data_IF_786431870882
#
_entry.id   IF_786431870882
#
_cell.length_a   1.000
_cell.length_b   1.000
_cell.length_c   1.000
_cell.angle_alpha   90.00
_cell.angle_beta   90.00
_cell.angle_gamma   90.00
#
_symmetry.space_group_name_H-M   'P 1'
#
loop_
_entity.id
_entity.type
_entity.pdbx_description
1 polymer ?
#
# COMPACT_ATOMS: atom_id res chain seq x y z
N UNK A 1 -4.33 -66.55 -6.79
CA UNK A 1 -3.41 -65.83 -7.00
C UNK A 1 -4.53 -63.96 -7.00
N UNK A 2 -4.85 -63.37 -5.35
CA UNK A 2 -5.42 -61.90 -5.06
C UNK A 2 -4.97 -60.81 -5.63
N UNK A 3 -4.56 -60.31 -6.34
CA UNK A 3 -3.90 -58.83 -6.76
C UNK A 3 -4.96 -58.36 -5.65
N UNK A 4 -4.26 -57.64 -4.21
CA UNK A 4 -4.58 -56.63 -4.09
C UNK A 4 -4.34 -55.24 -4.44
N UNK A 5 -5.41 -54.69 -5.12
CA UNK A 5 -5.08 -53.01 -5.30
C UNK A 5 -5.10 -52.39 -4.13
N UNK A 6 -3.86 -51.55 -4.10
CA UNK A 6 -3.39 -50.92 -3.28
C UNK A 6 -4.00 -49.59 -3.45
N UNK A 7 -5.30 -49.09 -2.89
CA UNK A 7 -5.64 -47.83 -2.51
C UNK A 7 -5.04 -47.03 -2.35
N UNK A 8 -4.41 -46.28 -2.98
CA UNK A 8 -3.45 -45.08 -2.66
C UNK A 8 -4.67 -43.77 -2.03
N UNK A 9 -4.44 -43.98 -0.57
CA UNK A 9 -5.26 -42.89 0.31
C UNK A 9 -4.79 -41.46 0.07
N UNK A 10 -5.12 -40.85 -1.19
CA UNK A 10 -5.11 -39.52 -1.68
C UNK A 10 -5.72 -38.29 -0.49
N UNK A 11 -6.33 -38.91 0.78
CA UNK A 11 -6.84 -38.11 1.96
C UNK A 11 -5.30 -38.04 2.54
N UNK A 12 -4.27 -38.60 2.74
CA UNK A 12 -2.65 -38.31 3.22
C UNK A 12 -1.76 -37.50 2.62
N UNK A 13 -2.21 -36.85 1.57
CA UNK A 13 -1.04 -35.55 0.97
C UNK A 13 -1.31 -34.59 1.90
N UNK A 14 -0.12 -34.40 2.54
CA UNK A 14 0.22 -33.57 3.09
C UNK A 14 0.36 -32.28 2.58
N UNK A 15 -0.49 -30.87 2.38
CA UNK A 15 -0.68 -29.90 2.07
C UNK A 15 0.31 -29.15 2.32
N UNK A 16 1.60 -29.40 2.39
CA UNK A 16 2.98 -28.94 3.07
C UNK A 16 2.85 -27.58 1.45
N UNK A 17 2.79 -26.48 2.46
CA UNK A 17 2.68 -25.30 1.82
C UNK A 17 3.87 -24.68 0.60
N UNK A 18 3.41 -25.35 -0.34
CA UNK A 18 4.67 -24.82 -1.26
C UNK A 18 3.01 -24.42 -2.14
N UNK A 19 3.37 -22.72 -2.59
CA UNK A 19 2.64 -22.04 -3.33
C UNK A 19 3.09 -22.39 -4.82
N UNK A 20 1.68 -22.72 -5.37
CA UNK A 20 2.12 -22.84 -7.13
C UNK A 20 3.30 -22.34 -7.90
N UNK A 21 4.05 -22.76 -8.71
CA UNK A 21 5.05 -22.25 -9.17
C UNK A 21 4.79 -21.06 -9.59
N UNK A 22 3.77 -20.72 -10.12
CA UNK A 22 2.65 -19.68 -10.87
C UNK A 22 2.53 -18.27 -9.61
N UNK A 23 1.88 -18.62 -8.52
CA UNK A 23 1.68 -17.98 -7.22
C UNK A 23 2.85 -17.76 -6.58
N UNK A 24 4.40 -17.89 -6.74
CA UNK A 24 5.46 -17.63 -6.50
C UNK A 24 6.24 -16.36 -7.34
N UNK A 25 5.86 -16.71 -8.64
CA UNK A 25 6.00 -15.80 -9.68
C UNK A 25 5.54 -14.67 -9.81
N UNK A 26 3.99 -14.59 -9.09
CA UNK A 26 2.93 -12.85 -9.00
C UNK A 26 3.78 -12.86 -7.81
N UNK A 27 4.07 -13.17 -6.92
CA UNK A 27 4.46 -12.41 -5.16
C UNK A 27 5.57 -12.12 -5.43
N UNK A 28 7.02 -12.63 -6.12
CA UNK A 28 7.83 -12.06 -6.60
C UNK A 28 7.57 -10.64 -7.41
N UNK A 29 7.17 -10.93 -8.82
CA UNK A 29 6.71 -9.92 -9.69
C UNK A 29 6.04 -8.01 -8.57
N UNK A 30 5.13 -9.08 -8.00
CA UNK A 30 4.46 -7.56 -7.31
C UNK A 30 5.07 -6.80 -6.09
N UNK A 31 5.91 -7.42 -5.60
CA UNK A 31 6.90 -6.80 -4.41
C UNK A 31 7.65 -6.21 -5.09
N UNK A 32 8.65 -6.66 -6.64
CA UNK A 32 9.41 -5.91 -7.46
C UNK A 32 8.87 -4.99 -7.94
N UNK A 33 7.61 -4.79 -8.66
CA UNK A 33 7.28 -3.72 -8.80
C UNK A 33 6.45 -2.73 -8.06
N UNK A 34 6.22 -3.18 -6.81
CA UNK A 34 6.47 -2.36 -5.13
C UNK A 34 7.52 -1.20 -4.81
N UNK A 35 8.45 -2.30 -5.13
CA UNK A 35 9.72 -1.64 -4.73
C UNK A 35 9.92 -0.91 -5.88
N UNK A 36 9.93 -0.75 -7.02
CA UNK A 36 10.39 -0.02 -8.43
C UNK A 36 9.42 1.14 -8.03
N UNK A 37 8.06 0.92 -7.63
CA UNK A 37 7.09 2.04 -7.72
C UNK A 37 7.16 2.96 -6.41
N UNK A 38 7.58 2.32 -5.55
CA UNK A 38 7.68 3.28 -3.91
C UNK A 38 9.28 4.26 -4.50
N UNK A 39 9.95 3.87 -5.22
CA UNK A 39 11.43 4.47 -5.38
C UNK A 39 11.43 5.60 -6.41
N UNK A 40 10.22 5.32 -7.77
CA UNK A 40 9.46 6.52 -8.69
C UNK A 40 8.58 7.48 -7.57
N UNK A 41 7.74 6.66 -6.89
CA UNK A 41 7.43 8.30 -6.16
C UNK A 41 8.05 9.15 -5.58
N UNK A 42 9.41 8.22 -4.92
CA UNK A 42 10.59 9.16 -3.90
C UNK A 42 11.12 10.28 -5.23
N UNK A 43 11.65 9.61 -6.40
CA UNK A 43 12.20 10.34 -6.82
C UNK A 43 11.23 11.71 -7.54
N UNK A 44 9.86 11.48 -7.94
CA UNK A 44 8.81 12.15 -8.75
C UNK A 44 8.80 13.32 -7.06
N UNK A 45 8.72 13.09 -5.45
CA UNK A 45 8.92 13.72 -4.80
C UNK A 45 9.54 14.64 -4.57
N UNK A 46 10.73 13.97 -4.62
CA UNK A 46 12.40 14.63 -4.66
C UNK A 46 12.08 15.80 -5.62
N UNK A 47 11.57 15.73 -6.63
CA UNK A 47 11.79 16.33 -7.91
C UNK A 47 10.43 17.84 -7.67
N UNK A 48 9.49 17.45 -7.19
CA UNK A 48 8.84 18.12 -7.00
C UNK A 48 9.14 19.27 -5.60
N UNK A 49 9.72 18.97 -4.83
CA UNK A 49 10.47 19.75 -3.74
C UNK A 49 11.39 20.47 -4.08
N UNK A 50 12.46 20.30 -5.49
CA UNK A 50 13.49 21.04 -5.67
C UNK A 50 12.69 21.83 -6.55
N UNK A 51 11.66 21.86 -7.62
CA UNK A 51 10.91 22.46 -8.18
C UNK A 51 10.18 23.46 -7.48
N UNK A 52 9.88 23.58 -6.33
CA UNK A 52 9.16 24.04 -5.50
C UNK A 52 7.78 24.40 -5.65
N UNK A 53 6.98 23.40 -5.99
CA UNK A 53 5.54 22.98 -6.54
C UNK A 53 4.64 23.38 -4.99
N UNK A 54 3.69 24.37 -5.26
CA UNK A 54 2.91 24.48 -4.43
C UNK A 54 2.02 23.49 -4.17
N UNK A 55 0.82 23.47 -3.22
CA UNK A 55 -0.19 22.49 -2.76
C UNK A 55 -1.05 22.69 -3.81
N UNK A 56 -1.23 23.72 -4.67
CA UNK A 56 -1.96 23.39 -5.95
C UNK A 56 -1.86 22.41 -7.38
N UNK A 57 -0.04 22.60 -7.45
CA UNK A 57 0.26 21.66 -8.15
C UNK A 57 0.64 20.36 -7.27
N UNK A 58 0.35 20.02 -5.73
CA UNK A 58 0.51 18.59 -5.17
C UNK A 58 -1.04 18.08 -5.96
N UNK A 59 -1.97 18.99 -5.42
CA UNK A 59 -3.33 18.60 -5.73
C UNK A 59 -3.49 18.12 -7.16
N UNK A 60 -3.40 19.27 -8.25
CA UNK A 60 -3.37 18.56 -9.65
C UNK A 60 -2.51 17.42 -10.27
N UNK A 61 -1.28 16.96 -9.83
CA UNK A 61 -0.54 16.09 -9.70
C UNK A 61 -1.26 14.62 -9.14
N UNK A 62 -2.17 14.64 -8.28
CA UNK A 62 -2.99 13.39 -7.38
C UNK A 62 -3.74 13.24 -8.24
N UNK A 63 -4.31 14.28 -8.66
CA UNK A 63 -5.61 14.33 -9.79
C UNK A 63 -5.58 13.39 -10.69
N UNK A 64 -4.23 14.02 -11.80
CA UNK A 64 -3.88 13.99 -12.60
C UNK A 64 -3.58 12.73 -12.76
N UNK A 65 -3.06 11.70 -11.55
CA UNK A 65 -2.54 10.26 -11.25
C UNK A 65 -3.80 9.52 -11.22
N UNK A 66 -5.12 9.73 -11.18
CA UNK A 66 -5.93 8.91 -11.49
C UNK A 66 -6.13 8.51 -12.72
N UNK A 67 -6.27 9.05 -13.98
CA UNK A 67 -6.12 8.93 -15.27
C UNK A 67 -5.40 7.51 -15.33
N UNK A 68 -3.88 7.41 -15.46
CA UNK A 68 -3.08 5.69 -15.75
C UNK A 68 -3.58 5.20 -14.78
N UNK A 69 -4.19 5.25 -13.40
CA UNK A 69 -5.03 4.43 -12.22
C UNK A 69 -6.05 3.92 -13.28
N UNK A 70 -6.93 4.31 -13.53
CA UNK A 70 -8.35 3.91 -14.42
C UNK A 70 -8.01 3.09 -15.56
N UNK A 71 -7.00 3.88 -16.25
CA UNK A 71 -6.27 3.24 -17.14
C UNK A 71 -6.00 1.84 -17.29
N UNK A 72 -5.10 2.21 -16.06
CA UNK A 72 -4.50 0.20 -15.77
C UNK A 72 -5.58 -0.47 -15.54
N UNK A 73 -6.37 0.32 -14.47
CA UNK A 73 -7.60 -0.79 -14.43
C UNK A 73 -8.23 -1.61 -15.49
N UNK A 74 -8.37 -0.81 -16.42
CA UNK A 74 -9.08 -1.28 -17.81
C UNK A 74 -8.45 -2.18 -18.90
N UNK A 75 -7.05 -2.26 -18.23
CA UNK A 75 -5.66 -3.16 -18.87
C UNK A 75 -5.02 -3.67 -18.42
N UNK A 76 -5.48 -3.83 -17.38
CA UNK A 76 -4.55 -4.80 -16.38
C UNK A 76 -3.84 -6.39 -16.59
N UNK A 77 -4.61 -6.81 -17.76
CA UNK A 77 -3.90 -8.13 -17.87
C UNK A 77 -2.77 -7.62 -19.35
N UNK A 78 -3.17 -6.32 -20.22
CA UNK A 78 -2.25 -6.20 -21.00
C UNK A 78 -0.24 -5.48 -20.67
N UNK A 79 0.81 -5.26 -21.51
CA UNK A 79 1.90 -5.48 -21.23
C UNK A 79 1.94 -3.74 -20.95
N UNK A 80 0.64 -2.89 -21.19
CA UNK A 80 0.42 -1.75 -20.79
C UNK A 80 0.19 -0.97 -19.61
N UNK A 81 -0.13 -2.21 -18.60
CA UNK A 81 -0.35 -1.74 -17.22
C UNK A 81 0.91 -1.52 -16.43
N UNK A 82 2.24 -1.87 -16.35
CA UNK A 82 3.12 -1.44 -15.82
C UNK A 82 3.64 -0.09 -15.91
N UNK A 83 3.68 0.70 -17.45
CA UNK A 83 4.24 1.67 -17.67
C UNK A 83 3.07 2.77 -17.10
N UNK A 84 1.65 2.03 -17.29
CA UNK A 84 0.65 2.99 -16.56
C UNK A 84 0.72 3.12 -15.03
N UNK A 85 1.11 1.72 -14.26
CA UNK A 85 1.39 1.87 -12.83
C UNK A 85 2.51 3.03 -12.75
N UNK A 86 3.46 2.91 -13.00
CA UNK A 86 5.01 3.22 -12.77
C UNK A 86 4.82 5.22 -13.31
N UNK A 87 3.66 5.56 -14.42
CA UNK A 87 3.10 6.96 -14.25
C UNK A 87 2.16 7.15 -13.35
N UNK A 88 1.41 6.38 -12.85
CA UNK A 88 0.43 6.56 -11.65
C UNK A 88 1.07 6.85 -10.51
N UNK A 89 2.29 6.44 -9.72
CA UNK A 89 2.83 6.19 -9.04
C UNK A 89 3.90 7.65 -9.08
N UNK A 90 4.94 8.12 -10.26
CA UNK A 90 5.48 9.40 -10.57
C UNK A 90 4.79 10.31 -10.25
N UNK A 91 3.26 10.07 -11.07
CA UNK A 91 2.01 11.59 -10.69
C UNK A 91 2.14 11.39 -8.89
N UNK A 92 1.67 10.32 -8.29
CA UNK A 92 1.65 10.50 -6.68
C UNK A 92 2.40 11.11 -6.30
N UNK A 93 3.77 10.66 -6.74
CA UNK A 93 5.22 11.06 -5.90
C UNK A 93 5.47 13.16 -6.27
N UNK A 94 4.73 13.30 -7.67
CA UNK A 94 4.89 14.59 -7.46
C UNK A 94 3.69 15.33 -6.36
N UNK A 95 3.11 14.82 -6.51
CA UNK A 95 1.56 15.12 -5.53
C UNK A 95 2.10 15.05 -4.67
N UNK A 96 2.89 14.45 -3.84
CA UNK A 96 3.35 14.61 -2.48
C UNK A 96 4.14 15.09 -1.82
N UNK A 97 5.18 16.04 -2.60
CA UNK A 97 6.11 17.25 -2.57
C UNK A 97 5.76 17.83 -1.90
N UNK A 98 4.94 18.64 -2.59
CA UNK A 98 4.48 20.21 -1.49
C UNK A 98 4.11 19.41 0.03
N UNK A 99 3.36 18.44 0.30
CA UNK A 99 2.98 17.58 1.81
C UNK A 99 4.18 17.61 2.12
N UNK A 100 5.21 16.75 2.19
CA UNK A 100 6.91 16.42 2.29
C UNK A 100 7.96 18.36 2.71
N UNK A 101 7.19 18.91 2.11
CA UNK A 101 8.15 20.18 1.94
C UNK A 101 7.28 20.87 3.18
N UNK A 102 5.87 20.81 3.08
CA UNK A 102 5.39 21.59 4.08
C UNK A 102 5.76 21.22 5.70
N UNK A 103 5.71 19.81 5.80
CA UNK A 103 6.42 18.87 6.76
C UNK A 103 8.08 19.02 7.10
N UNK A 104 8.92 19.50 6.18
CA UNK A 104 10.36 19.62 6.60
C UNK A 104 11.01 20.89 7.00
N UNK A 105 9.57 22.07 6.41
CA UNK A 105 9.98 23.01 7.07
C UNK A 105 10.00 23.28 8.03
N UNK A 106 8.68 22.50 9.17
CA UNK A 106 8.74 22.20 10.78
C UNK A 106 9.88 22.37 11.42
N UNK A 107 9.64 22.85 12.50
CA UNK A 107 10.82 22.31 13.64
C UNK A 107 11.20 20.77 13.64
N UNK A 108 12.33 20.36 13.12
CA UNK A 108 12.39 19.03 13.51
C UNK A 108 11.94 17.87 12.34
N UNK A 109 11.80 19.04 11.27
CA UNK A 109 10.83 17.88 10.28
C UNK A 109 11.00 16.98 9.23
N UNK A 110 12.85 17.38 8.88
CA UNK A 110 13.13 16.47 8.05
C UNK A 110 13.32 15.40 9.05
N UNK A 111 13.73 14.83 10.31
CA UNK A 111 13.61 14.10 11.42
C UNK A 111 12.12 13.06 11.18
N UNK A 112 11.32 14.10 11.35
CA UNK A 112 10.17 13.72 11.77
C UNK A 112 9.71 12.67 10.09
N UNK A 113 9.76 13.52 8.54
CA UNK A 113 9.92 12.48 7.76
C UNK A 113 10.04 11.50 7.88
N UNK A 114 11.73 11.33 7.86
CA UNK A 114 12.66 9.90 8.40
C UNK A 114 12.07 9.18 8.69
N UNK A 115 11.47 9.38 9.84
CA UNK A 115 11.09 8.72 11.18
C UNK A 115 9.90 8.02 10.48
N UNK A 116 8.92 8.27 10.00
CA UNK A 116 7.42 8.39 9.20
C UNK A 116 8.03 7.02 8.33
N UNK A 117 8.91 7.14 6.99
CA UNK A 117 9.04 6.22 6.12
C UNK A 117 9.52 4.92 6.82
N UNK A 118 10.37 5.63 8.01
CA UNK A 118 11.15 4.12 8.69
C UNK A 118 10.25 3.03 9.16
N UNK A 119 9.23 3.95 10.29
CA UNK A 119 8.35 3.45 10.69
C UNK A 119 7.44 2.90 9.78
N UNK A 120 6.94 3.19 8.61
CA UNK A 120 5.76 2.64 7.55
C UNK A 120 6.61 1.28 7.00
N UNK A 121 7.96 1.88 6.46
CA UNK A 121 8.77 0.59 6.47
C UNK A 121 8.80 -0.73 7.00
N UNK A 122 8.74 -0.05 8.69
CA UNK A 122 9.02 -1.21 9.42
C UNK A 122 7.52 -2.28 10.09
N UNK A 123 6.66 -1.28 9.61
CA UNK A 123 5.12 -1.79 10.07
C UNK A 123 4.60 -3.08 8.35
N UNK A 124 5.27 -2.27 7.40
CA UNK A 124 4.85 -3.46 6.08
C UNK A 124 5.69 -4.53 5.88
N UNK A 125 6.68 -4.47 6.59
CA UNK A 125 7.63 -5.50 6.43
C UNK A 125 7.21 -6.65 7.39
N UNK A 126 7.20 -6.51 8.35
CA UNK A 126 6.62 -6.86 9.82
C UNK A 126 5.46 -7.53 9.32
N UNK A 127 4.36 -6.73 8.78
CA UNK A 127 2.93 -7.92 8.79
C UNK A 127 3.44 -8.13 7.90
N UNK A 128 3.93 -8.13 6.22
CA UNK A 128 4.49 -8.92 5.53
C UNK A 128 4.89 -9.99 5.87
N UNK A 129 5.95 -10.17 6.30
CA UNK A 129 6.35 -11.15 7.12
C UNK A 129 5.59 -12.07 8.02
N UNK A 130 5.10 -11.44 8.45
CA UNK A 130 3.87 -12.23 9.40
C UNK A 130 2.71 -13.09 8.92
N UNK A 131 2.00 -12.31 7.94
CA UNK A 131 1.55 -13.18 7.31
C UNK A 131 2.01 -14.46 6.40
N UNK A 132 3.44 -14.07 5.57
CA UNK A 132 4.32 -15.10 4.87
C UNK A 132 4.30 -16.43 5.70
N UNK A 133 4.74 -16.19 7.22
CA UNK A 133 5.37 -16.76 7.71
C UNK A 133 4.34 -18.43 8.77
N UNK A 134 2.76 -17.60 8.79
CA UNK A 134 1.54 -17.84 9.29
C UNK A 134 0.84 -18.28 8.31
N UNK A 135 0.65 -17.98 6.80
CA UNK A 135 -0.19 -18.42 6.28
C UNK A 135 -1.36 -17.84 7.00
N UNK A 136 -1.55 -17.26 7.80
CA UNK A 136 -3.02 -16.61 8.39
C UNK A 136 -4.00 -15.93 7.49
N UNK A 137 -5.08 -16.78 7.17
CA UNK A 137 -6.15 -15.69 6.47
C UNK A 137 -6.52 -14.44 6.89
N UNK A 138 -6.64 -13.17 6.62
CA UNK A 138 -6.95 -12.24 6.37
C UNK A 138 -8.04 -11.87 5.20
N UNK A 139 -8.35 -12.58 4.21
CA UNK A 139 -9.15 -12.22 3.01
C UNK A 139 -10.73 -11.96 3.78
N UNK A 140 -11.33 -12.38 4.81
CA UNK A 140 -12.18 -12.01 5.40
C UNK A 140 -12.60 -10.81 5.79
N UNK A 141 -11.62 -10.11 6.38
CA UNK A 141 -11.19 -8.60 6.62
C UNK A 141 -12.09 -7.40 5.84
N UNK A 142 -12.30 -7.93 4.14
CA UNK A 142 -12.46 -6.72 3.15
C UNK A 142 -13.60 -6.15 3.70
N UNK A 143 -14.59 -6.92 3.83
CA UNK A 143 -15.90 -5.81 4.01
C UNK A 143 -16.05 -4.97 5.18
N UNK A 144 -15.02 -5.51 6.38
CA UNK A 144 -15.13 -4.40 7.42
C UNK A 144 -13.72 -3.46 7.12
N UNK A 145 -13.07 -3.55 6.18
CA UNK A 145 -11.80 -2.80 5.87
C UNK A 145 -12.36 -1.71 4.94
N UNK A 146 -13.49 -1.99 4.27
CA UNK A 146 -14.00 -1.23 3.00
C UNK A 146 -15.00 -0.54 3.82
N UNK A 147 -15.95 -0.77 5.11
CA UNK A 147 -16.79 -0.19 5.84
C UNK A 147 -15.56 1.24 6.26
N UNK A 148 -14.63 0.58 7.07
CA UNK A 148 -13.53 1.47 7.87
C UNK A 148 -12.81 2.69 6.53
N UNK A 149 -12.89 2.06 5.74
CA UNK A 149 -12.25 3.20 4.94
C UNK A 149 -13.35 4.16 4.64
N UNK A 150 -14.41 3.96 4.16
CA UNK A 150 -15.33 4.96 4.06
C UNK A 150 -15.52 5.99 5.27
N UNK A 151 -15.48 5.90 5.96
CA UNK A 151 -15.54 6.29 7.36
C UNK A 151 -14.34 6.76 7.57
N UNK A 152 -13.35 6.95 7.20
CA UNK A 152 -12.25 7.53 7.35
C UNK A 152 -11.76 8.47 6.37
N UNK A 153 -12.60 8.24 5.15
CA UNK A 153 -12.58 9.30 4.40
C UNK A 153 -13.74 10.05 4.88
N UNK A 154 -14.84 10.06 5.17
CA UNK A 154 -15.41 10.71 5.91
C UNK A 154 -15.01 11.67 6.99
N UNK A 155 -14.81 11.09 8.33
CA UNK A 155 -13.92 11.74 8.99
C UNK A 155 -12.50 12.61 8.77
N UNK A 156 -12.37 12.24 7.21
CA UNK A 156 -10.59 12.72 7.04
C UNK A 156 -11.50 14.40 6.42
N UNK A 157 -12.50 14.20 5.56
CA UNK A 157 -13.26 15.44 4.71
C UNK A 157 -13.94 16.30 6.34
N UNK A 158 -13.92 15.56 7.26
CA UNK A 158 -14.54 16.20 8.38
C UNK A 158 -13.50 17.42 8.94
N UNK A 159 -12.19 16.60 9.39
CA UNK A 159 -10.93 16.53 10.24
C UNK A 159 -10.96 18.16 9.76
N UNK A 160 -11.07 18.98 7.93
CA UNK A 160 -10.82 19.55 7.61
C UNK A 160 -11.18 20.94 8.09
N UNK A 161 -12.34 20.87 8.86
CA UNK A 161 -13.05 21.43 9.28
C UNK A 161 -13.34 21.85 10.81
N UNK A 162 -12.65 20.71 11.70
CA UNK A 162 -12.51 19.98 12.78
C UNK A 162 -10.72 19.98 13.15
N UNK A 163 -10.23 20.66 13.62
CA UNK A 163 -8.61 20.18 13.34
C UNK A 163 -8.27 19.13 14.59
N UNK A 164 -8.80 19.32 15.84
CA UNK A 164 -8.89 18.48 17.01
C UNK A 164 -9.07 16.47 16.38
N UNK A 165 -9.97 16.66 15.43
CA UNK A 165 -10.23 15.17 14.86
C UNK A 165 -9.06 14.96 14.50
N UNK A 166 -7.98 15.71 13.73
CA UNK A 166 -6.78 15.00 12.23
C UNK A 166 -6.33 13.96 13.24
N UNK A 167 -5.16 14.02 14.57
CA UNK A 167 -4.70 13.25 14.93
C UNK A 167 -5.14 11.60 15.16
N UNK A 168 -6.88 12.15 15.84
CA UNK A 168 -6.87 10.78 15.76
C UNK A 168 -8.08 9.95 14.36
N UNK A 169 -8.29 10.82 13.70
CA UNK A 169 -8.57 10.22 12.13
C UNK A 169 -6.92 9.57 11.66
N UNK A 170 -6.03 10.25 11.52
CA UNK A 170 -4.54 9.82 11.23
C UNK A 170 -4.41 8.35 11.85
N UNK A 171 -4.70 8.09 12.93
CA UNK A 171 -4.38 6.93 14.31
C UNK A 171 -5.12 5.78 13.62
N UNK A 172 -6.49 5.92 13.05
CA UNK A 172 -7.33 5.17 12.89
C UNK A 172 -7.10 4.91 11.17
N UNK A 173 -6.27 6.16 10.40
CA UNK A 173 -6.17 5.81 9.26
C UNK A 173 -5.01 4.70 9.36
N UNK A 174 -3.93 4.68 10.17
CA UNK A 174 -3.15 3.73 10.22
C UNK A 174 -2.64 2.67 10.28
N UNK A 175 -3.91 2.46 11.30
CA UNK A 175 -4.68 1.16 11.68
C UNK A 175 -4.98 0.39 10.67
N UNK A 176 -6.24 1.31 9.90
CA UNK A 176 -6.84 0.58 8.55
C UNK A 176 -5.68 0.16 7.52
N UNK A 177 -5.27 1.08 7.16
CA UNK A 177 -4.08 0.66 6.25
C UNK A 177 -2.95 -0.33 6.54
N UNK A 178 -2.54 -0.37 7.69
CA UNK A 178 -2.32 -1.73 8.18
C UNK A 178 -3.21 -2.67 7.92
N UNK A 179 -4.20 -3.19 8.17
CA UNK A 179 -5.03 -3.93 8.40
C UNK A 179 -4.89 -4.47 6.97
N UNK A 180 -5.48 -3.51 5.31
CA UNK A 180 -5.52 -3.19 4.29
C UNK A 180 -4.07 -4.55 3.76
N UNK A 181 -2.46 -4.10 4.28
CA UNK A 181 -1.81 -4.59 4.14
C UNK A 181 -1.82 -6.41 3.88
N UNK A 182 -2.07 -6.86 5.66
CA UNK A 182 -2.34 -8.09 6.00
C UNK A 182 -3.24 -8.61 4.52
N UNK A 183 -4.31 -7.78 4.63
CA UNK A 183 -5.87 -8.49 4.02
C UNK A 183 -5.36 -8.12 2.51
N UNK A 184 -4.05 -7.51 1.80
CA UNK A 184 -3.76 -8.12 0.34
C UNK A 184 -2.73 -8.79 0.34
N UNK A 185 -1.53 -9.02 1.16
CA UNK A 185 -0.71 -9.68 1.75
C UNK A 185 -1.29 -11.13 1.39
N UNK A 186 -2.53 -11.19 2.00
CA UNK A 186 -2.76 -12.73 2.69
C UNK A 186 -3.80 -13.09 1.42
N UNK A 187 -4.10 -12.68 0.50
CA UNK A 187 -4.88 -13.46 -0.69
C UNK A 187 -3.35 -13.04 -1.56
N UNK A 188 -2.19 -12.48 -1.90
CA UNK A 188 -1.56 -12.48 -2.94
C UNK A 188 -0.80 -14.18 -2.26
N UNK A 189 -0.42 -14.18 -1.40
CA UNK A 189 0.61 -15.18 -0.76
C UNK A 189 -0.69 -16.41 -1.14
N UNK A 190 -1.77 -16.42 -0.91
CA UNK A 190 -2.89 -17.69 -1.01
C UNK A 190 -3.07 -17.69 -2.84
N UNK A 191 -2.94 -16.79 -3.81
CA UNK A 191 -3.01 -17.15 -5.09
C UNK A 191 -4.35 -16.58 -5.30
N UNK A 192 -5.26 -15.88 -4.43
CA UNK A 192 -6.43 -15.51 -4.84
C UNK A 192 -6.49 -13.91 -5.36
N UNK A 193 -5.25 -13.32 -5.69
CA UNK A 193 -4.83 -12.33 -6.59
C UNK A 193 -3.66 -12.83 -7.73
N UNK A 194 -4.33 -12.92 -8.62
CA UNK A 194 -3.47 -13.62 -9.82
C UNK A 194 -2.55 -11.96 -10.71
N UNK A 195 -3.21 -11.25 -10.33
CA UNK A 195 -2.41 -10.21 -11.51
C UNK A 195 -1.43 -9.41 -10.56
N UNK A 196 -0.09 -9.32 -10.61
CA UNK A 196 0.74 -9.18 -9.90
C UNK A 196 0.58 -7.38 -10.38
N UNK A 197 0.00 -6.57 -11.07
CA UNK A 197 0.36 -5.41 -10.84
C UNK A 197 -1.16 -4.56 -10.16
N UNK A 198 -1.66 -5.28 -10.38
CA UNK A 198 -3.37 -4.81 -9.31
C UNK A 198 -2.52 -5.24 -8.07
N UNK A 199 -2.26 -6.15 -7.80
CA UNK A 199 -1.73 -6.28 -5.97
C UNK A 199 -0.76 -5.50 -5.99
N UNK A 200 0.06 -4.76 -6.88
CA UNK A 200 1.46 -4.35 -6.43
C UNK A 200 0.57 -2.37 -6.39
N UNK A 201 -0.07 -2.23 -6.98
CA UNK A 201 -0.94 -1.18 -6.78
C UNK A 201 -1.90 -0.45 -5.44
N UNK A 202 -2.44 -2.04 -5.02
CA UNK A 202 -3.31 -2.03 -4.10
C UNK A 202 -2.74 -1.83 -2.87
N UNK A 203 -1.06 -2.94 -2.71
CA UNK A 203 0.14 -2.61 -1.71
C UNK A 203 0.62 -0.74 -1.59
N UNK A 204 0.67 -0.33 -2.68
CA UNK A 204 1.48 0.90 -2.93
C UNK A 204 0.75 1.71 -2.73
N UNK A 205 -0.77 1.64 -2.72
CA UNK A 205 -1.78 2.82 -2.32
C UNK A 205 -1.67 2.36 -0.66
N UNK A 206 -1.98 1.47 -0.27
CA UNK A 206 -1.81 1.05 1.06
C UNK A 206 -0.74 1.18 2.09
N UNK A 207 0.86 1.63 1.75
CA UNK A 207 1.66 1.80 2.14
C UNK A 207 1.87 3.66 2.01
N UNK A 208 1.27 4.02 0.71
CA UNK A 208 1.25 5.27 0.76
C UNK A 208 0.80 6.39 1.19
N UNK A 209 -0.90 5.56 1.90
CA UNK A 209 -1.58 5.85 2.91
C UNK A 209 -1.56 5.64 4.33
N UNK A 210 -0.42 4.64 4.54
CA UNK A 210 -0.05 4.73 6.02
C UNK A 210 1.41 5.14 6.34
N UNK A 211 1.99 5.81 5.43
CA UNK A 211 2.85 6.69 5.35
C UNK A 211 2.11 7.87 5.70
N UNK A 212 1.46 8.60 5.21
CA UNK A 212 0.96 9.77 4.91
C UNK A 212 -0.10 10.14 6.71
N UNK A 213 0.06 8.59 7.14
CA UNK A 213 -1.33 8.84 8.36
C UNK A 213 0.00 8.79 9.59
N UNK A 214 1.01 7.94 9.37
CA UNK A 214 2.04 8.18 10.17
C UNK A 214 2.97 9.60 10.68
N UNK A 215 2.93 9.95 9.14
CA UNK A 215 4.03 11.41 9.14
C UNK A 215 2.49 12.26 9.91
N UNK A 216 1.22 12.42 9.56
CA UNK A 216 0.59 13.59 9.90
C UNK A 216 0.26 13.42 11.90
N UNK A 217 0.36 12.28 12.19
CA UNK A 217 0.28 11.41 13.61
C UNK A 217 1.73 11.81 14.28
N UNK A 218 3.26 11.97 13.61
CA UNK A 218 4.36 12.68 14.20
C UNK A 218 4.20 14.02 13.88
N UNK A 219 3.61 14.58 12.88
CA UNK A 219 3.53 16.39 12.76
C UNK A 219 2.81 16.65 13.84
N UNK A 220 1.83 16.41 14.43
CA UNK A 220 0.95 16.66 15.15
C UNK A 220 1.74 16.78 16.53
N UNK A 221 2.73 15.84 17.08
CA UNK A 221 3.64 15.64 18.34
C UNK A 221 4.70 16.51 18.53
N UNK A 222 5.31 16.59 17.18
CA UNK A 222 5.84 17.65 17.47
C UNK A 222 5.65 19.08 17.36
N UNK A 223 4.17 19.65 18.12
CA UNK A 223 4.11 20.84 17.47
C UNK A 223 3.32 21.17 19.22
N UNK A 224 3.85 20.33 19.75
CA UNK A 224 3.21 20.15 21.76
C UNK A 224 4.48 20.48 22.37
#
# INVERSE_FOLDING_TARGET
MRTEARVIDLSKTEYGTYAAPETNRVIRNTYQLLALSTAVAGVGAGISMLAGFGSLAGIVFTLLGLVPLFYLHKKRNTAAAVPAMLTFTALSGLGLGPTLTHYINMPGGSSTVLTAAVITTAVTLALTAYVHKTGKDFSRMGGFLFAGLIVVILASIAALFVPAMQAGVSAVAALLFSGFILYDTSRLVRGEEDNYVMAAVSMYLNVLNLFLSVLQLLGFSSND
#
